data_IF_433249858730
#
_entry.id   IF_433249858730
#
_cell.length_a   1.000
_cell.length_b   1.000
_cell.length_c   1.000
_cell.angle_alpha   90.00
_cell.angle_beta   90.00
_cell.angle_gamma   90.00
#
_symmetry.space_group_name_H-M   'P 1'
#
loop_
_entity.id
_entity.type
_entity.pdbx_description
1 polymer ?
#
# COMPACT_ATOMS: atom_id res chain seq x y z
N UNK A 1 14.21 -12.22 -4.07
CA UNK A 1 15.09 -12.54 -2.36
C UNK A 1 14.42 -13.84 -2.43
N UNK A 2 15.66 -14.74 -2.10
CA UNK A 2 15.26 -16.23 -2.00
C UNK A 2 14.54 -16.18 0.04
N UNK A 3 14.14 -17.47 -0.33
CA UNK A 3 13.49 -17.67 0.91
C UNK A 3 14.06 -17.54 1.88
N UNK A 4 15.36 -18.00 2.28
CA UNK A 4 16.29 -17.87 3.81
C UNK A 4 16.29 -16.36 4.11
N UNK A 5 16.84 -15.38 3.03
CA UNK A 5 16.82 -14.35 3.58
C UNK A 5 15.65 -13.52 3.46
N UNK A 6 14.60 -13.87 2.94
CA UNK A 6 13.24 -13.37 3.53
C UNK A 6 12.93 -13.95 4.76
N UNK A 7 13.49 -14.90 5.38
CA UNK A 7 13.29 -15.68 7.09
C UNK A 7 14.46 -14.72 7.63
N UNK A 8 15.06 -14.32 7.33
CA UNK A 8 16.20 -13.25 7.84
C UNK A 8 15.67 -11.93 8.11
N UNK A 9 14.74 -11.61 6.93
CA UNK A 9 14.12 -10.19 7.04
C UNK A 9 13.38 -10.04 7.79
N UNK A 10 12.02 -11.40 7.93
CA UNK A 10 11.02 -11.14 8.50
C UNK A 10 11.21 -11.12 10.19
N UNK A 11 11.93 -11.83 10.21
CA UNK A 11 12.78 -12.58 11.76
C UNK A 11 13.63 -11.60 12.14
N UNK A 12 13.87 -10.38 12.09
CA UNK A 12 14.95 -9.66 12.12
C UNK A 12 14.74 -8.49 13.43
N UNK A 13 15.35 -7.81 13.78
CA UNK A 13 15.31 -7.27 15.01
C UNK A 13 14.59 -5.74 14.42
N UNK A 14 13.69 -5.71 14.81
CA UNK A 14 12.53 -3.79 14.67
C UNK A 14 13.28 -3.12 15.37
N UNK A 15 13.63 -2.34 15.03
CA UNK A 15 14.46 -0.93 15.20
C UNK A 15 13.27 0.32 15.34
N UNK A 16 11.64 0.35 14.22
CA UNK A 16 10.81 0.92 14.71
C UNK A 16 9.73 0.37 13.88
N UNK A 17 8.40 0.67 14.42
CA UNK A 17 6.86 0.18 14.03
C UNK A 17 6.16 1.15 13.59
N UNK A 18 5.96 1.34 12.06
CA UNK A 18 4.56 1.97 11.73
C UNK A 18 3.44 1.70 11.95
N UNK A 19 2.11 2.17 12.28
CA UNK A 19 1.19 1.43 12.33
C UNK A 19 0.10 2.04 11.54
N UNK A 20 -0.41 1.80 9.95
CA UNK A 20 -1.12 2.35 9.15
C UNK A 20 -2.73 2.08 9.78
N UNK A 21 -3.61 2.74 10.31
CA UNK A 21 -4.92 1.96 10.26
C UNK A 21 -5.52 2.51 8.93
N UNK A 22 -6.16 1.69 8.05
CA UNK A 22 -6.76 1.59 7.00
C UNK A 22 -8.21 1.83 7.72
N UNK A 23 -8.82 2.86 6.87
CA UNK A 23 -10.60 3.26 7.04
C UNK A 23 -11.11 3.12 5.63
N UNK A 24 -12.06 2.24 5.41
CA UNK A 24 -13.43 1.95 4.27
C UNK A 24 -14.82 3.20 4.50
N UNK A 25 -15.40 3.04 3.15
CA UNK A 25 -16.36 3.25 3.16
C UNK A 25 -17.51 2.13 3.12
N UNK A 26 -18.65 2.11 4.11
CA UNK A 26 -19.82 0.94 3.87
C UNK A 26 -19.95 0.77 2.59
N UNK A 27 -20.51 -1.01 2.21
CA UNK A 27 -20.77 -1.11 1.44
C UNK A 27 -22.56 -0.41 0.84
N UNK A 28 -23.08 0.29 1.84
CA UNK A 28 -23.91 1.03 1.10
C UNK A 28 -23.87 2.35 0.99
N UNK A 29 -22.07 3.04 1.60
CA UNK A 29 -22.02 4.05 1.05
C UNK A 29 -21.50 4.60 -0.43
N UNK A 30 -21.09 3.03 -0.51
CA UNK A 30 -20.37 3.08 -1.81
C UNK A 30 -21.75 2.43 -2.68
N UNK A 31 -22.60 1.83 -2.54
CA UNK A 31 -24.17 1.46 -3.90
C UNK A 31 -25.19 3.10 -3.67
N UNK A 32 -24.97 3.94 -2.77
CA UNK A 32 -25.69 5.31 -2.33
C UNK A 32 -24.70 6.39 -3.34
N UNK A 33 -23.61 6.42 -3.56
CA UNK A 33 -23.04 7.56 -4.47
C UNK A 33 -23.28 7.76 -5.06
N UNK A 34 -23.44 9.09 -5.66
CA UNK A 34 -23.51 9.95 -6.66
C UNK A 34 -22.05 9.87 -7.27
N UNK A 35 -20.97 10.09 -6.81
CA UNK A 35 -19.83 10.45 -7.30
C UNK A 35 -18.94 9.75 -6.37
N UNK A 36 -17.80 9.69 -6.44
CA UNK A 36 -16.77 9.34 -5.39
C UNK A 36 -15.56 9.65 -5.03
N UNK A 37 -15.96 11.64 -5.21
CA UNK A 37 -14.90 12.39 -4.49
C UNK A 37 -14.50 11.78 -2.96
N UNK A 38 -15.33 11.91 -2.21
CA UNK A 38 -15.46 11.70 -0.89
C UNK A 38 -14.21 10.00 -0.89
N UNK A 39 -13.81 9.19 -1.65
CA UNK A 39 -13.19 8.48 -1.57
C UNK A 39 -11.65 8.72 -1.83
N UNK A 40 -11.31 9.78 -1.85
CA UNK A 40 -9.92 10.30 -1.80
C UNK A 40 -9.47 10.62 -0.07
N UNK A 41 -10.58 10.40 0.77
CA UNK A 41 -9.81 9.94 2.23
C UNK A 41 -9.27 8.89 2.55
N UNK A 42 -10.03 7.33 1.85
CA UNK A 42 -9.69 6.25 2.39
C UNK A 42 -8.30 5.58 1.27
N UNK A 43 -7.40 5.03 1.86
CA UNK A 43 -6.18 5.03 1.39
C UNK A 43 -6.27 3.91 0.19
N UNK A 44 -6.68 3.17 0.18
CA UNK A 44 -7.24 1.93 -0.54
C UNK A 44 -8.01 2.28 -1.98
N UNK A 45 -8.34 3.50 -1.63
CA UNK A 45 -10.15 3.43 -2.84
C UNK A 45 -9.29 5.15 -3.63
N UNK A 46 -8.49 5.69 -3.08
CA UNK A 46 -8.18 7.16 -3.54
C UNK A 46 -8.00 6.69 -5.12
N UNK A 47 -7.93 6.00 -5.71
CA UNK A 47 -7.74 5.85 -7.44
C UNK A 47 -9.38 6.40 -7.81
N UNK A 48 -10.38 5.94 -6.93
CA UNK A 48 -11.43 5.86 -7.42
C UNK A 48 -12.26 7.65 -7.60
N UNK A 49 -11.27 7.99 -6.40
CA UNK A 49 -11.46 10.24 -6.91
C UNK A 49 -10.61 11.07 -7.17
N UNK A 50 -10.15 10.07 -8.46
CA UNK A 50 -9.29 10.73 -9.48
C UNK A 50 -10.07 10.60 -10.73
N UNK A 51 -9.79 11.79 -11.83
CA UNK A 51 -9.63 11.72 -13.30
C UNK A 51 -9.44 10.17 -14.13
N UNK A 52 -10.53 9.77 -14.83
CA UNK A 52 -10.44 8.43 -15.27
C UNK A 52 -9.49 8.36 -16.02
N UNK A 53 -8.91 9.54 -16.70
CA UNK A 53 -7.90 9.67 -17.74
C UNK A 53 -7.42 10.91 -17.28
N UNK A 54 -5.56 11.33 -16.70
CA UNK A 54 -4.97 11.78 -16.21
C UNK A 54 -4.81 12.82 -17.99
N UNK A 55 -5.20 14.09 -17.80
CA UNK A 55 -5.43 15.20 -18.97
C UNK A 55 -4.23 15.43 -19.36
N UNK A 56 -3.24 15.51 -18.76
CA UNK A 56 -2.19 16.35 -18.94
C UNK A 56 -0.74 14.61 -19.61
N UNK A 57 -1.06 13.71 -19.16
CA UNK A 57 -0.33 12.66 -19.22
C UNK A 57 -1.27 11.47 -20.74
N UNK A 58 -2.62 11.47 -20.53
CA UNK A 58 -3.25 10.58 -21.44
C UNK A 58 -3.37 9.58 -20.65
N UNK A 59 -2.71 9.44 -19.46
CA UNK A 59 -2.67 7.90 -18.73
C UNK A 59 -3.92 7.30 -18.00
N UNK A 60 -4.35 6.54 -18.41
CA UNK A 60 -5.35 5.90 -17.40
C UNK A 60 -5.61 5.88 -15.87
N UNK A 61 -6.80 5.67 -15.21
CA UNK A 61 -6.02 5.91 -13.65
C UNK A 61 -6.53 4.39 -13.33
N UNK A 62 -5.13 4.02 -12.63
CA UNK A 62 -4.47 2.90 -12.20
C UNK A 62 -5.60 2.50 -11.25
N UNK A 63 -6.28 1.48 -10.69
CA UNK A 63 -6.83 0.34 -9.52
C UNK A 63 -5.90 0.57 -8.65
N UNK A 64 -4.69 -0.10 -8.95
CA UNK A 64 -3.72 -0.38 -7.80
C UNK A 64 -3.29 1.13 -7.14
N UNK A 65 -3.90 2.31 -7.77
CA UNK A 65 -3.35 3.64 -7.03
C UNK A 65 -3.81 4.20 -5.68
N UNK A 66 -2.97 3.63 -4.34
CA UNK A 66 -2.92 3.69 -2.76
C UNK A 66 -2.49 5.10 -1.99
N UNK A 67 -3.02 5.62 -1.33
CA UNK A 67 -2.38 6.49 -0.43
C UNK A 67 -2.22 6.29 0.76
N UNK A 68 -0.79 5.85 1.18
CA UNK A 68 -0.44 5.24 2.26
C UNK A 68 0.16 6.27 3.34
N UNK A 69 -0.44 7.29 3.73
CA UNK A 69 0.35 8.44 4.91
C UNK A 69 0.63 8.06 5.77
N UNK A 70 1.41 8.17 6.52
CA UNK A 70 1.98 8.14 7.54
C UNK A 70 1.71 9.63 8.56
N UNK A 71 1.56 9.54 9.53
CA UNK A 71 1.06 10.87 10.07
C UNK A 71 2.06 11.18 10.97
N UNK A 72 3.20 12.44 11.47
CA UNK A 72 4.19 12.74 12.10
C UNK A 72 3.89 12.59 13.35
N UNK A 73 4.18 12.32 14.12
CA UNK A 73 5.67 13.17 14.86
C UNK A 73 7.19 11.65 14.22
N UNK A 74 7.09 10.88 13.33
CA UNK A 74 7.67 9.80 13.49
C UNK A 74 9.27 10.97 12.48
N UNK A 75 10.44 10.90 13.18
CA UNK A 75 11.90 10.81 12.88
C UNK A 75 11.80 9.63 11.44
N UNK A 76 11.44 10.05 10.16
CA UNK A 76 11.06 9.34 8.97
C UNK A 76 12.56 9.43 8.04
N UNK A 77 12.51 8.85 7.31
CA UNK A 77 14.13 9.33 6.50
C UNK A 77 13.59 10.33 5.21
N UNK A 78 14.45 10.95 5.13
CA UNK A 78 14.46 12.00 3.95
C UNK A 78 14.04 11.01 2.41
N UNK A 79 13.44 11.74 1.75
CA UNK A 79 13.09 11.52 0.26
C UNK A 79 14.43 11.52 -0.55
N UNK A 80 15.32 11.48 -0.18
CA UNK A 80 16.65 11.18 -0.81
C UNK A 80 17.00 9.71 -0.23
N UNK A 81 16.96 9.36 1.07
CA UNK A 81 17.22 8.37 1.46
C UNK A 81 16.08 6.78 1.14
N UNK A 82 16.08 6.81 -0.36
CA UNK A 82 15.77 5.47 -0.29
C UNK A 82 15.89 4.21 0.32
N UNK A 83 15.07 3.05 0.47
CA UNK A 83 15.36 2.11 0.94
C UNK A 83 14.47 0.97 0.74
N UNK A 84 15.31 -0.73 0.88
CA UNK A 84 13.97 -1.35 0.41
C UNK A 84 13.12 -2.12 1.03
N UNK A 85 11.59 -2.04 0.57
CA UNK A 85 10.43 -2.35 1.15
C UNK A 85 10.30 -3.80 0.87
N UNK A 86 10.34 -4.83 1.62
CA UNK A 86 10.38 -6.33 1.47
C UNK A 86 8.64 -6.49 1.95
N UNK A 87 7.97 -6.92 0.86
CA UNK A 87 6.20 -7.82 1.52
C UNK A 87 6.32 -8.64 2.64
N UNK A 88 5.17 -9.26 3.28
CA UNK A 88 5.45 -10.16 3.66
C UNK A 88 4.83 -11.70 2.87
N UNK A 89 5.19 -10.85 1.65
CA UNK A 89 4.72 -12.15 0.43
C UNK A 89 6.50 -12.57 -0.18
N UNK A 90 7.33 -11.77 0.51
CA UNK A 90 8.62 -11.55 0.02
C UNK A 90 9.45 -11.07 -1.51
N UNK A 91 8.51 -9.85 -1.63
CA UNK A 91 8.85 -9.07 -2.94
C UNK A 91 9.53 -8.17 -2.60
N UNK A 92 10.27 -7.81 -3.17
CA UNK A 92 11.25 -6.74 -3.13
C UNK A 92 10.94 -5.12 -3.60
N UNK A 93 10.88 -3.70 -3.16
CA UNK A 93 10.92 -2.87 -3.40
C UNK A 93 11.49 -1.43 -3.41
N UNK A 94 12.39 -0.74 -3.93
CA UNK A 94 12.76 0.38 -3.87
C UNK A 94 11.95 1.37 -3.45
N UNK A 95 11.60 1.64 -2.44
CA UNK A 95 10.41 2.67 -1.57
C UNK A 95 11.67 4.22 -0.94
N UNK A 96 10.33 5.14 -0.49
CA UNK A 96 10.84 6.40 0.11
C UNK A 96 9.47 6.60 0.90
N UNK A 97 10.01 7.69 1.79
CA UNK A 97 8.53 8.42 2.37
C UNK A 97 8.57 9.99 1.37
N UNK A 98 7.78 10.26 1.46
CA UNK A 98 7.89 11.74 -0.24
C UNK A 98 6.57 12.44 0.68
N UNK A 99 6.51 13.86 0.58
CA UNK A 99 5.88 14.82 1.29
C UNK A 99 6.44 15.69 2.43
N UNK A 100 5.98 17.03 2.82
CA UNK A 100 6.35 17.88 3.36
C UNK A 100 5.69 17.46 5.03
N UNK A 101 4.46 18.34 5.09
CA UNK A 101 3.60 17.93 6.25
C UNK A 101 3.20 15.94 6.74
N UNK A 102 2.85 15.75 5.29
CA UNK A 102 2.25 14.15 5.44
C UNK A 102 3.14 13.77 4.61
N UNK A 103 3.74 12.43 4.97
CA UNK A 103 4.64 11.66 4.57
C UNK A 103 4.39 10.49 3.58
N UNK A 104 4.09 10.39 2.61
CA UNK A 104 3.58 9.11 1.82
C UNK A 104 4.54 7.73 1.25
N UNK A 105 4.32 6.90 2.05
CA UNK A 105 5.19 5.56 1.50
C UNK A 105 4.98 5.78 0.11
N UNK A 106 6.01 5.63 -1.33
CA UNK A 106 5.68 5.16 -2.42
C UNK A 106 6.98 4.65 -2.50
N UNK A 107 7.20 3.85 -3.70
CA UNK A 107 7.87 3.20 -4.84
C UNK A 107 8.33 3.76 -6.13
N UNK A 108 9.68 3.81 -6.45
CA UNK A 108 10.61 4.72 -7.36
C UNK A 108 9.50 3.88 -8.49
N UNK A 109 10.13 2.50 -8.87
CA UNK A 109 10.36 1.58 -9.62
C UNK A 109 8.57 1.40 -10.81
N UNK A 110 7.86 1.44 -9.75
CA UNK A 110 6.31 0.76 -9.79
C UNK A 110 5.27 1.91 -8.90
N UNK A 111 4.99 2.74 -9.06
CA UNK A 111 4.28 3.20 -8.60
C UNK A 111 2.56 2.35 -8.01
N UNK A 112 2.83 1.61 -8.48
CA UNK A 112 1.59 0.65 -8.03
C UNK A 112 1.80 -0.27 -7.21
N UNK A 113 3.08 -0.84 -6.86
CA UNK A 113 3.44 -2.07 -6.13
C UNK A 113 3.08 -1.96 -4.93
N UNK A 114 3.05 -0.85 -3.87
CA UNK A 114 2.21 -1.35 -2.75
C UNK A 114 0.89 -1.65 -3.30
N UNK A 115 -0.10 -1.10 -4.12
CA UNK A 115 -1.28 -1.27 -3.71
C UNK A 115 -2.24 -2.69 -4.73
N UNK A 116 -0.80 -3.38 -5.76
CA UNK A 116 -1.06 -4.78 -6.35
C UNK A 116 -1.25 -5.36 -5.01
N UNK A 117 -0.43 -4.87 -4.49
CA UNK A 117 0.18 -6.20 -3.27
C UNK A 117 -1.31 -6.21 -2.17
N UNK A 118 -1.40 -4.95 -1.89
CA UNK A 118 -2.35 -4.89 -0.55
C UNK A 118 -4.01 -5.56 -1.06
N UNK A 119 -3.86 -5.09 -2.55
CA UNK A 119 -5.45 -4.99 -3.20
C UNK A 119 -5.38 -7.22 -4.02
N UNK A 120 -3.85 -7.68 -4.07
CA UNK A 120 -4.21 -8.86 -4.13
C UNK A 120 -5.19 -9.73 -2.69
N UNK A 121 -4.56 -9.50 -1.91
CA UNK A 121 -4.59 -9.90 -0.58
C UNK A 121 -6.69 -9.84 -0.73
N UNK A 122 -6.44 -9.00 -0.50
CA UNK A 122 -8.69 -8.60 -0.38
C UNK A 122 -9.02 -9.84 -2.21
N UNK A 123 -8.39 -9.91 -3.13
CA UNK A 123 -8.93 -10.62 -4.33
C UNK A 123 -8.69 -12.34 -3.63
N UNK A 124 -7.23 -12.45 -2.85
CA UNK A 124 -7.25 -13.75 -3.02
C UNK A 124 -8.52 -14.12 -1.99
N UNK A 125 -8.81 -13.60 -0.75
CA UNK A 125 -9.98 -13.33 0.03
C UNK A 125 -11.01 -13.38 -0.61
N UNK A 126 -11.26 -13.45 -2.16
CA UNK A 126 -12.64 -13.18 -2.85
C UNK A 126 -13.68 -11.98 -2.67
N UNK A 127 -12.94 -11.07 -1.87
CA UNK A 127 -14.07 -9.92 -1.17
C UNK A 127 -13.89 -8.96 -2.25
N UNK A 128 -13.08 -8.79 -3.40
CA UNK A 128 -13.25 -8.28 -4.44
C UNK A 128 -12.46 -8.34 -5.96
N UNK A 129 -13.08 -7.96 -7.01
CA UNK A 129 -13.00 -8.57 -8.20
C UNK A 129 -11.81 -7.49 -8.45
N UNK A 130 -10.19 -8.06 -9.39
CA UNK A 130 -9.61 -7.29 -9.99
C UNK A 130 -9.53 -6.63 -10.76
N UNK A 131 -9.10 -5.22 -11.01
CA UNK A 131 -9.38 -4.71 -12.34
C UNK A 131 -7.74 -4.17 -12.42
N UNK A 132 -7.33 -3.51 -13.94
CA UNK A 132 -6.38 -2.95 -14.16
C UNK A 132 -6.66 -1.70 -14.01
N UNK A 133 -7.89 -0.77 -14.38
CA UNK A 133 -7.98 0.58 -14.19
C UNK A 133 -9.28 0.63 -13.76
N UNK A 134 -9.32 2.21 -12.87
CA UNK A 134 -11.21 2.27 -12.26
C UNK A 134 -11.97 2.36 -13.27
N UNK A 135 -12.16 2.50 -14.94
CA UNK A 135 -13.42 2.34 -15.86
C UNK A 135 -13.66 1.33 -16.05
N UNK A 136 -12.92 0.27 -15.52
CA UNK A 136 -13.90 -1.59 -15.89
C UNK A 136 -14.63 -1.58 -14.73
N UNK A 137 -14.68 -0.87 -13.48
CA UNK A 137 -15.39 -1.72 -12.40
C UNK A 137 -16.49 -0.63 -12.58
N UNK A 138 -17.41 -1.09 -13.23
CA UNK A 138 -18.52 -0.65 -13.86
C UNK A 138 -19.87 -0.72 -12.19
N UNK A 139 -19.80 -2.08 -11.81
CA UNK A 139 -20.19 -2.40 -10.31
C UNK A 139 -20.03 -2.20 -9.14
N UNK A 140 -18.79 -1.54 -8.76
CA UNK A 140 -18.26 -1.06 -7.73
C UNK A 140 -17.46 -2.34 -7.37
N UNK A 141 -17.15 -3.31 -7.43
CA UNK A 141 -16.29 -4.39 -6.94
C UNK A 141 -15.35 -4.60 -6.68
N UNK A 142 -14.68 -3.36 -7.04
CA UNK A 142 -13.21 -3.63 -6.94
C UNK A 142 -12.83 -2.36 -5.83
N UNK A 143 -13.98 -1.83 -5.15
CA UNK A 143 -13.76 -0.56 -3.94
C UNK A 143 -13.35 -1.44 -2.61
N UNK A 144 -12.36 -1.13 -1.84
CA UNK A 144 -12.32 -1.15 -0.50
C UNK A 144 -13.55 -1.41 0.45
N UNK A 145 -14.30 -1.85 1.29
CA UNK A 145 -15.44 -1.59 2.52
C UNK A 145 -14.87 -2.11 3.44
N UNK A 146 -15.53 -1.57 4.27
CA UNK A 146 -15.44 -1.81 5.83
C UNK A 146 -15.72 -3.35 5.95
N UNK A 147 -16.56 -3.91 5.36
CA UNK A 147 -17.36 -5.59 5.82
C UNK A 147 -15.76 -6.02 4.88
N UNK A 148 -15.49 -5.38 4.14
CA UNK A 148 -14.48 -5.86 3.02
C UNK A 148 -13.20 -7.01 3.84
N UNK A 149 -12.60 -5.54 5.32
CA UNK A 149 -11.75 -5.18 6.23
C UNK A 149 -12.13 -5.89 7.27
N UNK A 150 -13.48 -6.27 7.46
CA UNK A 150 -13.95 -6.68 8.68
C UNK A 150 -14.06 -8.46 8.12
N UNK A 151 -14.44 -8.94 6.71
CA UNK A 151 -14.24 -10.27 7.02
C UNK A 151 -12.70 -10.81 6.64
N UNK A 152 -11.82 -9.74 6.17
CA UNK A 152 -10.09 -10.27 6.30
C UNK A 152 -9.78 -10.14 7.91
N UNK A 153 -10.96 -9.57 8.83
CA UNK A 153 -10.49 -9.19 9.70
C UNK A 153 -9.14 -8.74 10.37
N UNK A 154 -8.69 -7.82 9.91
CA UNK A 154 -7.79 -6.60 9.97
C UNK A 154 -7.76 -5.48 9.19
N UNK A 155 -7.17 -4.09 9.57
CA UNK A 155 -7.35 -3.33 9.14
C UNK A 155 -5.94 -2.42 9.34
N UNK A 156 -5.36 -3.16 10.06
CA UNK A 156 -4.01 -2.80 10.23
C UNK A 156 -2.40 -2.79 9.50
N UNK A 157 -2.11 -2.16 8.55
CA UNK A 157 -1.10 -2.40 7.89
C UNK A 157 0.40 -1.84 8.74
N UNK A 158 1.21 -2.94 9.26
CA UNK A 158 2.12 -2.57 9.74
C UNK A 158 3.52 -2.36 9.01
N UNK A 159 4.28 -1.29 9.19
CA UNK A 159 5.38 -1.29 8.26
C UNK A 159 6.75 -0.84 9.35
N UNK A 160 7.81 -1.87 9.35
CA UNK A 160 8.64 -2.00 10.40
C UNK A 160 10.17 -2.03 9.72
N UNK A 161 11.06 -0.57 10.19
CA UNK A 161 12.40 -0.50 10.07
C UNK A 161 13.51 -2.27 10.81
N UNK A 162 13.77 -2.71 10.20
CA UNK A 162 14.51 -3.45 10.78
C UNK A 162 16.35 -3.06 10.63
N UNK A 163 16.89 -4.07 11.92
CA UNK A 163 18.57 -3.57 11.26
C UNK A 163 19.05 -4.48 10.29
N UNK A 164 18.79 -4.49 9.64
CA UNK A 164 18.74 -5.92 8.13
C UNK A 164 19.28 -4.38 7.52
N UNK A 165 20.36 -4.91 6.00
CA UNK A 165 20.68 -3.56 5.00
C UNK A 165 21.12 -4.55 4.14
N UNK A 166 20.62 -3.89 2.94
CA UNK A 166 21.10 -4.72 1.71
C UNK A 166 21.36 -3.57 0.65
N UNK A 167 22.60 -4.77 -0.16
CA UNK A 167 23.62 -3.49 -0.88
C UNK A 167 22.80 -3.18 -2.25
N UNK A 168 22.62 -1.86 -2.80
CA UNK A 168 22.48 -1.48 -4.33
C UNK A 168 23.45 -1.61 -5.26
N UNK A 169 22.57 -1.70 -6.37
CA UNK A 169 23.43 -1.91 -7.42
C UNK A 169 24.88 -1.03 -7.99
N UNK A 170 25.33 -0.25 -6.97
CA UNK A 170 26.33 1.12 -6.66
C UNK A 170 27.06 1.11 -5.60
N UNK A 171 26.90 -0.33 -4.74
CA UNK A 171 27.38 -0.86 -3.72
C UNK A 171 27.09 -0.13 -2.44
N UNK A 172 26.28 0.77 -2.77
CA UNK A 172 25.72 1.10 -1.46
C UNK A 172 24.56 0.58 -0.30
N UNK A 173 24.85 0.63 0.70
CA UNK A 173 24.05 0.12 2.00
C UNK A 173 22.89 0.87 2.12
N UNK A 174 21.72 0.13 2.10
CA UNK A 174 20.63 0.76 1.99
C UNK A 174 19.42 0.07 3.20
N UNK A 175 18.83 1.15 4.26
CA UNK A 175 18.18 -0.02 5.15
C UNK A 175 17.25 -0.74 4.60
N UNK A 176 16.71 -1.78 5.23
CA UNK A 176 15.43 -2.81 4.72
C UNK A 176 13.98 -2.59 5.80
N UNK A 177 13.22 -2.21 5.48
CA UNK A 177 11.88 -2.00 5.68
C UNK A 177 10.81 -3.56 5.95
N UNK A 178 10.41 -3.69 6.51
CA UNK A 178 9.74 -4.71 6.22
C UNK A 178 7.86 -3.95 6.54
N UNK A 179 6.98 -4.48 5.26
CA UNK A 179 5.60 -4.16 5.44
C UNK A 179 4.78 -5.41 5.71
N UNK A 180 3.42 -5.65 6.22
CA UNK A 180 3.45 -6.95 6.12
C UNK A 180 1.16 -5.96 6.43
N UNK A 181 0.62 -6.91 6.01
CA UNK A 181 -0.81 -7.30 6.37
C UNK A 181 -1.57 -8.20 6.72
N UNK A 182 -1.49 -8.99 8.31
CA UNK A 182 -1.63 -9.92 8.58
C UNK A 182 -2.93 -10.11 8.44
N UNK A 183 -3.24 -11.46 8.78
CA UNK A 183 -4.99 -11.78 8.65
C UNK A 183 -5.41 -11.95 10.75
N UNK A 184 -6.05 -11.49 11.08
CA UNK A 184 -6.44 -12.17 12.76
C UNK A 184 -6.08 -13.67 12.88
N UNK A 185 -6.03 -14.54 11.53
CA UNK A 185 -6.09 -16.06 12.07
C UNK A 185 -4.42 -16.04 11.85
N UNK A 186 -3.68 -15.73 11.38
CA UNK A 186 -1.87 -15.62 11.38
C UNK A 186 -1.68 -15.11 12.98
#
# INVERSE_FOLDING_TARGET
MNFGEYQEVKNSKVLKTIILTLDAPTEEEVMNAKNFDYLSKYPLNACYSKPLVDKKTGKKQSWYEVQFAVDVPYDLPSIKDWFYLVTDEGYVHKACFSGKKVKRLSTFEDSKAIGAWIKSIFVEWQVLIKFHYVYQDCQRMGIVTKEALEYYGNNKVFIKKTDKVMVDSKGVKRDVWFISFPNKVD
#
